data_IF_814690153605
#
_entry.id   IF_814690153605
#
_cell.length_a   1.000
_cell.length_b   1.000
_cell.length_c   1.000
_cell.angle_alpha   90.00
_cell.angle_beta   90.00
_cell.angle_gamma   90.00
#
_symmetry.space_group_name_H-M   'P 1'
#
loop_
_entity.id
_entity.type
_entity.pdbx_description
1 polymer ?
#
# COMPACT_ATOMS: atom_id res chain seq x y z
N UNK A 1 5.69 11.08 -2.58
CA UNK A 1 5.16 12.18 -3.61
C UNK A 1 6.03 13.61 -3.21
N UNK A 2 6.01 14.02 -1.95
CA UNK A 2 7.27 15.55 -1.65
C UNK A 2 8.18 15.23 -1.44
N UNK A 3 9.19 14.23 -1.31
CA UNK A 3 10.41 13.91 -1.42
C UNK A 3 10.49 14.10 -2.70
N UNK A 4 9.99 13.08 -3.84
CA UNK A 4 10.32 13.45 -5.29
C UNK A 4 10.01 14.86 -6.00
N UNK A 5 9.09 15.51 -5.48
CA UNK A 5 8.92 16.53 -6.03
C UNK A 5 9.89 17.63 -5.37
N UNK A 6 10.25 17.44 -4.10
CA UNK A 6 11.79 18.14 -3.97
C UNK A 6 12.97 18.37 -4.41
N UNK A 7 12.99 16.53 -4.90
CA UNK A 7 14.05 16.37 -5.61
C UNK A 7 14.00 17.12 -6.97
N UNK A 8 13.17 16.77 -7.77
CA UNK A 8 12.73 17.18 -9.22
C UNK A 8 12.90 18.88 -8.83
N UNK A 9 12.38 19.82 -7.76
CA UNK A 9 12.38 20.99 -8.24
C UNK A 9 14.15 21.61 -8.45
N UNK A 10 15.43 20.82 -7.15
CA UNK A 10 16.57 20.57 -6.78
C UNK A 10 16.83 20.19 -8.37
N UNK A 11 16.74 19.72 -8.90
CA UNK A 11 17.49 19.07 -10.04
C UNK A 11 16.74 20.11 -11.77
N UNK A 12 15.60 20.85 -11.41
CA UNK A 12 15.29 21.83 -12.07
C UNK A 12 16.10 22.57 -11.99
N UNK A 13 16.40 23.49 -10.92
CA UNK A 13 17.00 24.58 -10.57
C UNK A 13 18.41 24.50 -9.98
N UNK A 14 18.92 23.18 -10.33
CA UNK A 14 20.09 22.71 -9.69
C UNK A 14 21.34 23.73 -10.34
N UNK A 15 21.17 24.00 -11.75
CA UNK A 15 22.43 24.74 -12.88
C UNK A 15 21.99 26.14 -12.13
N UNK A 16 20.85 26.95 -11.29
CA UNK A 16 20.89 28.32 -10.54
C UNK A 16 21.24 27.80 -9.39
N UNK A 17 20.88 27.07 -8.57
CA UNK A 17 21.45 26.76 -7.18
C UNK A 17 23.07 26.97 -7.00
N UNK A 18 23.68 26.09 -8.22
CA UNK A 18 25.27 26.27 -8.06
C UNK A 18 26.10 27.89 -8.62
N UNK A 19 25.16 28.22 -8.90
CA UNK A 19 25.72 30.10 -9.30
C UNK A 19 25.74 31.06 -7.90
N UNK A 20 24.52 30.62 -7.47
CA UNK A 20 24.59 31.53 -5.86
C UNK A 20 25.65 31.00 -5.14
N UNK A 21 26.42 32.79 -4.61
CA UNK A 21 27.24 32.71 -4.12
C UNK A 21 27.03 32.37 -2.36
N UNK A 22 26.10 32.66 -1.78
CA UNK A 22 25.19 32.77 -0.57
C UNK A 22 24.12 32.31 -0.15
N UNK A 23 23.74 31.66 0.56
CA UNK A 23 22.31 30.73 0.99
C UNK A 23 21.57 32.10 1.17
N UNK A 24 21.61 33.17 1.24
CA UNK A 24 20.46 34.24 1.01
C UNK A 24 20.22 34.54 -0.19
N UNK A 25 21.10 34.42 -1.45
CA UNK A 25 20.57 34.11 -2.83
C UNK A 25 19.94 32.96 -3.36
N UNK A 26 20.65 31.88 -2.56
CA UNK A 26 20.01 30.73 -2.88
C UNK A 26 18.09 30.35 -2.41
N UNK A 27 17.93 31.02 -1.33
CA UNK A 27 16.92 31.02 -0.57
C UNK A 27 15.73 32.08 -0.84
N UNK A 28 16.44 32.88 -1.42
CA UNK A 28 15.48 34.35 -2.40
C UNK A 28 15.34 33.64 -3.64
N UNK A 29 16.10 32.83 -4.46
CA UNK A 29 16.05 32.13 -5.59
C UNK A 29 14.25 30.85 -5.14
N UNK A 30 14.74 30.71 -3.95
CA UNK A 30 13.92 29.17 -4.08
C UNK A 30 12.40 30.78 -3.91
N UNK A 31 12.10 30.71 -3.04
CA UNK A 31 11.07 31.59 -2.38
C UNK A 31 10.60 32.28 -3.40
N UNK A 32 11.18 32.70 -4.48
CA UNK A 32 10.93 33.67 -5.94
C UNK A 32 10.02 32.55 -6.82
N UNK A 33 10.56 31.76 -6.72
CA UNK A 33 10.22 30.33 -7.48
C UNK A 33 8.76 29.97 -6.79
N UNK A 34 7.95 29.42 -5.67
CA UNK A 34 7.01 29.47 -5.19
C UNK A 34 5.97 30.42 -5.74
N UNK A 35 6.13 31.42 -6.39
CA UNK A 35 5.32 32.82 -6.86
C UNK A 35 5.56 32.59 -8.42
N UNK A 36 6.04 31.83 -9.08
CA UNK A 36 6.13 31.66 -10.56
C UNK A 36 5.21 30.48 -10.95
N UNK A 37 4.82 30.54 -12.40
CA UNK A 37 3.81 29.88 -13.19
C UNK A 37 4.97 28.78 -13.29
N UNK A 38 4.66 27.10 -13.10
CA UNK A 38 5.50 26.18 -13.26
C UNK A 38 4.24 25.30 -14.13
N UNK A 39 5.18 24.85 -15.38
CA UNK A 39 4.99 24.08 -15.97
C UNK A 39 4.61 22.35 -15.08
N UNK A 40 3.25 22.08 -14.73
CA UNK A 40 2.83 21.86 -13.41
C UNK A 40 2.80 20.17 -14.44
N UNK A 41 2.84 20.21 -16.53
CA UNK A 41 2.99 18.44 -16.41
C UNK A 41 4.27 18.55 -16.30
N UNK A 42 5.67 18.94 -16.58
CA UNK A 42 7.17 18.79 -16.50
C UNK A 42 6.93 18.59 -15.55
N UNK A 43 6.71 18.98 -14.84
CA UNK A 43 6.95 18.89 -12.96
C UNK A 43 6.71 17.33 -12.43
N UNK A 44 5.44 16.87 -12.73
CA UNK A 44 5.08 15.65 -12.25
C UNK A 44 5.73 14.72 -13.31
N UNK A 45 6.17 14.86 -14.84
CA UNK A 45 6.88 13.49 -15.17
C UNK A 45 8.15 13.68 -14.99
N UNK A 46 8.82 15.09 -14.05
CA UNK A 46 10.21 14.68 -14.02
C UNK A 46 10.16 14.29 -12.16
N UNK A 47 9.04 14.58 -11.64
CA UNK A 47 8.84 13.86 -10.08
C UNK A 47 8.61 12.22 -10.36
N UNK A 48 7.79 12.38 -10.86
CA UNK A 48 7.33 10.88 -11.55
C UNK A 48 8.23 9.62 -11.94
N UNK A 49 9.14 10.15 -12.99
CA UNK A 49 10.03 9.12 -13.85
C UNK A 49 11.56 9.24 -13.01
N UNK A 50 12.10 10.38 -12.81
CA UNK A 50 13.53 10.71 -12.78
C UNK A 50 13.32 9.21 -11.16
N UNK A 51 12.77 10.04 -10.42
CA UNK A 51 13.04 9.53 -9.20
C UNK A 51 11.79 8.44 -8.49
N UNK A 52 11.85 7.11 -9.20
CA UNK A 52 11.35 5.73 -9.22
C UNK A 52 11.88 5.39 -7.98
N UNK A 53 13.03 5.29 -7.32
CA UNK A 53 14.19 4.39 -6.30
C UNK A 53 13.52 5.47 -5.34
N UNK A 54 13.11 6.48 -4.83
CA UNK A 54 12.61 7.26 -3.94
C UNK A 54 11.16 6.38 -3.62
N UNK A 55 11.40 5.23 -2.83
CA UNK A 55 10.11 4.45 -2.41
C UNK A 55 9.64 4.77 -0.88
N UNK A 56 8.71 4.46 -0.28
CA UNK A 56 8.37 4.52 0.74
C UNK A 56 9.51 3.77 2.29
N UNK A 57 9.49 2.41 1.55
CA UNK A 57 10.40 1.59 1.92
C UNK A 57 11.86 2.05 2.11
N UNK A 58 12.56 2.73 1.27
CA UNK A 58 13.66 3.04 1.43
C UNK A 58 13.67 4.76 2.66
N UNK A 59 12.71 5.37 2.08
CA UNK A 59 12.58 6.80 3.21
C UNK A 59 12.12 6.29 4.67
N UNK A 60 11.84 4.97 4.62
CA UNK A 60 11.44 4.18 6.22
C UNK A 60 13.00 3.79 6.88
N UNK A 61 13.47 2.88 5.99
CA UNK A 61 14.78 2.87 6.62
C UNK A 61 16.15 3.75 6.32
N UNK A 62 16.11 4.89 5.81
CA UNK A 62 16.61 6.33 5.92
C UNK A 62 16.38 7.37 7.49
N UNK A 63 14.91 6.89 7.73
CA UNK A 63 13.94 7.56 8.90
C UNK A 63 14.59 6.86 9.97
N UNK A 64 14.46 5.37 10.11
CA UNK A 64 15.00 4.92 11.08
C UNK A 64 16.61 4.67 11.19
N UNK A 65 17.65 4.95 10.45
CA UNK A 65 18.79 4.91 10.06
C UNK A 65 19.32 6.42 10.90
N UNK A 66 18.40 7.66 10.23
CA UNK A 66 18.63 9.04 10.97
C UNK A 66 17.88 9.22 12.60
N UNK A 67 16.84 8.82 12.65
CA UNK A 67 16.39 9.39 13.88
C UNK A 67 17.03 8.33 14.71
N UNK A 68 17.95 8.96 15.72
CA UNK A 68 18.57 8.73 17.10
C UNK A 68 17.15 8.28 17.85
N UNK A 69 17.17 6.69 17.97
CA UNK A 69 16.02 6.63 19.46
C UNK A 69 15.97 7.33 20.77
N UNK A 70 15.32 8.23 20.18
CA UNK A 70 14.59 8.71 21.45
C UNK A 70 14.01 8.05 22.23
N UNK A 71 14.87 7.85 23.21
CA UNK A 71 14.39 6.97 25.03
C UNK A 71 12.50 7.31 25.16
N UNK A 72 11.97 6.35 25.03
CA UNK A 72 10.32 7.12 25.79
C UNK A 72 10.62 6.88 27.14
N UNK A 73 11.76 7.22 27.55
CA UNK A 73 12.29 7.23 29.13
C UNK A 73 12.31 8.39 30.02
N UNK A 74 13.15 9.61 29.19
CA UNK A 74 13.13 10.52 29.73
C UNK A 74 12.62 11.64 29.38
N UNK A 75 11.67 12.22 29.59
CA UNK A 75 11.19 13.75 29.52
C UNK A 75 10.15 13.68 30.53
N UNK A 76 10.52 13.39 32.03
CA UNK A 76 10.43 14.75 32.97
C UNK A 76 9.69 16.28 32.18
N UNK A 77 8.24 15.79 32.49
CA UNK A 77 7.31 17.46 32.34
C UNK A 77 7.92 18.30 33.24
N UNK A 78 8.96 19.08 32.85
CA UNK A 78 9.09 20.53 33.55
C UNK A 78 8.22 21.27 33.23
N UNK A 79 6.79 21.30 34.10
CA UNK A 79 6.45 22.66 34.69
C UNK A 79 7.07 23.69 34.46
N UNK A 80 6.60 24.96 33.51
CA UNK A 80 6.48 26.52 34.16
C UNK A 80 5.48 27.23 33.91
N UNK A 81 4.76 27.25 34.74
CA UNK A 81 3.84 27.81 35.53
C UNK A 81 2.78 29.16 34.49
N UNK A 82 1.93 29.84 34.44
CA UNK A 82 1.23 30.30 35.51
C UNK A 82 -0.21 30.00 35.41
N UNK A 83 -1.47 29.46 36.14
CA UNK A 83 -2.39 29.98 36.63
C UNK A 83 -2.87 29.09 37.93
N UNK A 84 -3.10 30.30 38.53
CA UNK A 84 -3.86 29.68 40.75
C UNK A 84 -5.16 28.88 40.47
N UNK A 85 -4.88 28.44 41.39
CA UNK A 85 -6.15 28.94 42.41
C UNK A 85 -6.38 27.68 44.31
N UNK A 86 -6.49 28.27 44.88
CA UNK A 86 -6.38 28.28 46.40
C UNK A 86 -6.56 26.68 46.55
N UNK A 87 -5.65 26.68 47.81
CA UNK A 87 -6.18 26.01 49.64
C UNK A 87 -5.66 26.13 50.47
N UNK A 88 -5.73 27.27 51.59
CA UNK A 88 -5.47 27.17 52.79
C UNK A 88 -4.40 25.86 53.19
N UNK A 89 -3.59 25.81 53.94
CA UNK A 89 -3.58 24.88 55.34
C UNK A 89 -2.29 25.59 55.94
N UNK A 90 -2.68 25.80 57.17
CA UNK A 90 -1.36 26.78 58.82
C UNK A 90 -0.09 25.79 58.39
N UNK A 91 1.08 26.07 58.78
CA UNK A 91 1.20 25.72 60.33
C UNK A 91 2.86 26.20 60.23
N UNK A 92 3.16 26.88 61.20
CA UNK A 92 4.44 27.36 61.72
C UNK A 92 5.54 27.42 61.70
N UNK A 93 6.01 29.00 62.25
CA UNK A 93 6.87 29.23 62.77
C UNK A 93 8.76 28.38 62.53
N UNK A 94 9.50 29.60 62.38
CA UNK A 94 11.00 29.65 62.79
C UNK A 94 11.40 31.06 62.50
N UNK A 95 11.42 32.07 63.46
CA UNK A 95 12.43 32.96 64.28
C UNK A 95 13.90 32.89 62.95
N UNK A 96 13.78 33.59 62.75
CA UNK A 96 15.65 34.79 62.89
C UNK A 96 15.75 36.11 62.78
N UNK A 97 16.05 37.06 63.12
CA UNK A 97 16.40 38.46 63.86
C UNK A 97 17.33 38.56 62.83
N UNK A 98 17.21 39.68 61.74
CA UNK A 98 18.82 40.12 61.64
C UNK A 98 18.38 41.99 61.33
N UNK A 99 18.25 42.80 62.28
CA UNK A 99 19.03 44.29 61.89
C UNK A 99 19.62 44.61 61.13
N UNK A 100 19.10 45.57 60.34
CA UNK A 100 20.20 46.61 59.91
C UNK A 100 19.59 47.68 58.73
N UNK A 101 19.77 48.59 59.30
CA UNK A 101 19.81 50.33 59.17
C UNK A 101 19.47 51.05 57.76
N UNK A 102 18.33 51.82 57.94
CA UNK A 102 17.92 52.57 57.32
C UNK A 102 19.28 53.70 56.76
N UNK A 103 19.02 54.43 55.46
CA UNK A 103 20.03 54.95 54.63
C UNK A 103 19.31 56.05 54.15
N UNK A 104 18.29 56.37 54.98
CA UNK A 104 17.94 57.76 54.57
C UNK A 104 18.82 59.40 55.07
N UNK A 105 19.88 59.67 54.16
CA UNK A 105 20.57 60.79 53.99
C UNK A 105 21.68 60.83 53.02
N UNK A 106 21.17 61.39 51.81
CA UNK A 106 21.77 61.77 50.87
C UNK A 106 21.56 62.19 49.35
N UNK A 107 20.13 63.00 49.31
CA UNK A 107 19.47 63.51 48.34
C UNK A 107 18.45 64.39 48.53
N UNK A 108 19.06 65.80 49.66
CA UNK A 108 18.69 66.85 49.59
C UNK A 108 19.39 68.03 49.24
N UNK A 109 20.13 67.89 48.73
CA UNK A 109 20.91 68.96 47.80
C UNK A 109 20.93 69.11 46.16
N UNK A 110 19.84 69.87 45.60
CA UNK A 110 20.19 70.63 44.25
C UNK A 110 18.95 71.49 44.05
N UNK A 111 18.86 72.34 44.69
CA UNK A 111 17.90 73.47 44.22
C UNK A 111 18.62 74.09 43.02
N UNK A 112 18.40 73.83 41.67
CA UNK A 112 18.62 74.81 40.77
C UNK A 112 17.61 74.51 39.38
N UNK A 113 16.81 75.45 39.50
CA UNK A 113 15.99 76.49 38.57
C UNK A 113 16.73 76.06 37.50
N UNK A 114 15.87 75.31 36.60
CA UNK A 114 16.34 75.70 35.14
C UNK A 114 15.22 74.94 34.08
N UNK A 115 14.16 75.90 33.74
CA UNK A 115 13.06 75.75 32.65
C UNK A 115 13.23 74.23 31.39
N UNK A 116 11.84 74.18 32.07
CA UNK A 116 10.89 73.26 31.43
C UNK A 116 10.91 73.58 29.50
N UNK A 117 12.09 72.81 28.98
CA UNK A 117 11.59 72.19 27.41
C UNK A 117 10.68 71.35 28.15
N UNK A 118 9.69 70.91 27.35
CA UNK A 118 8.46 69.94 27.68
C UNK A 118 8.92 68.40 27.45
N UNK A 119 10.18 67.51 27.97
CA UNK A 119 10.36 66.33 27.66
C UNK A 119 8.49 65.87 27.82
N UNK A 120 8.42 64.64 27.32
CA UNK A 120 7.27 64.02 27.53
C UNK A 120 7.07 63.73 29.13
N UNK A 121 5.93 63.86 29.22
CA UNK A 121 5.73 63.00 30.82
C UNK A 121 6.46 61.80 30.55
N UNK A 122 7.20 61.07 31.49
CA UNK A 122 7.66 59.51 31.73
C UNK A 122 6.38 59.20 31.81
N UNK A 123 5.56 58.99 32.62
CA UNK A 123 3.94 58.83 32.70
C UNK A 123 3.30 58.47 31.25
N UNK A 124 3.88 59.20 30.39
CA UNK A 124 2.59 59.26 29.02
C UNK A 124 3.39 58.77 28.05
N UNK A 125 5.35 58.71 28.12
CA UNK A 125 5.86 57.68 27.46
C UNK A 125 5.45 56.12 27.86
N UNK A 126 5.47 56.05 28.91
CA UNK A 126 5.44 54.62 29.85
C UNK A 126 3.77 54.22 29.35
N UNK A 127 2.17 55.36 29.05
CA UNK A 127 1.23 54.52 28.63
C UNK A 127 1.40 54.20 27.42
N UNK A 128 2.29 55.03 26.36
CA UNK A 128 2.57 55.16 24.89
C UNK A 128 2.97 53.26 24.78
N UNK A 129 4.10 52.97 25.84
CA UNK A 129 4.61 52.28 25.34
C UNK A 129 3.87 50.67 25.70
N UNK A 130 2.88 51.05 26.73
CA UNK A 130 2.20 49.81 27.09
C UNK A 130 0.71 49.50 25.80
N UNK A 131 0.90 50.99 25.46
CA UNK A 131 -0.45 50.62 24.50
C UNK A 131 0.06 49.72 23.10
N UNK A 132 1.41 50.49 22.64
CA UNK A 132 2.24 49.31 21.53
C UNK A 132 2.75 48.17 22.34
N UNK A 133 2.33 47.53 23.18
CA UNK A 133 2.92 46.27 23.53
C UNK A 133 2.10 45.54 23.59
N UNK A 134 0.21 46.19 24.03
CA UNK A 134 -1.11 45.33 23.87
C UNK A 134 -1.08 45.16 22.53
N UNK A 135 -0.89 46.12 21.51
CA UNK A 135 -0.94 46.42 19.95
C UNK A 135 -0.48 45.18 19.19
N UNK A 136 0.79 44.85 19.78
CA UNK A 136 1.95 43.70 19.31
C UNK A 136 1.08 42.55 20.07
N UNK A 137 0.97 42.43 21.36
CA UNK A 137 0.68 41.45 21.67
C UNK A 137 -0.84 40.54 21.25
N UNK A 138 -1.45 41.63 20.93
CA UNK A 138 -3.24 40.99 20.13
C UNK A 138 -2.24 40.47 18.69
N UNK A 139 -1.53 41.14 17.93
CA UNK A 139 -1.07 40.98 16.40
C UNK A 139 -0.33 39.68 16.93
N UNK A 140 0.60 39.36 18.18
CA UNK A 140 1.60 37.90 17.92
C UNK A 140 0.17 36.70 18.22
N UNK A 141 -0.89 36.99 19.08
CA UNK A 141 -1.72 36.43 19.61
C UNK A 141 -2.43 35.81 18.43
N UNK A 142 -2.98 36.77 17.35
CA UNK A 142 -3.93 36.51 16.37
C UNK A 142 -3.09 35.81 14.91
N UNK A 143 -1.87 35.77 15.09
CA UNK A 143 -0.71 35.66 14.16
C UNK A 143 -0.59 34.07 14.84
N UNK A 144 -0.57 33.70 15.61
CA UNK A 144 -0.90 32.18 16.36
C UNK A 144 -1.67 31.36 15.76
N UNK A 145 -2.91 31.82 16.13
CA UNK A 145 -4.33 31.03 15.73
C UNK A 145 -4.79 31.09 14.17
N UNK A 146 -3.72 32.05 13.06
CA UNK A 146 -4.04 31.83 12.08
C UNK A 146 -2.92 30.89 11.62
N UNK A 147 -2.03 30.62 12.45
CA UNK A 147 -1.09 29.70 11.71
C UNK A 147 -1.54 28.75 12.50
N UNK A 148 -2.10 27.92 13.18
CA UNK A 148 -3.07 26.90 13.85
C UNK A 148 -4.09 26.34 13.22
N UNK A 149 -5.02 27.47 12.34
CA UNK A 149 -5.97 27.38 11.65
C UNK A 149 -5.43 26.82 10.08
N UNK A 150 -4.00 27.34 9.54
CA UNK A 150 -3.37 27.16 8.59
C UNK A 150 -2.58 25.72 8.58
N UNK A 151 -2.21 25.47 10.13
CA UNK A 151 -1.74 23.84 10.49
C UNK A 151 -2.82 22.91 9.63
N UNK A 152 -4.12 23.12 10.58
CA UNK A 152 -5.34 22.21 10.69
C UNK A 152 -5.78 22.05 9.20
N UNK A 153 -5.92 23.21 8.25
CA UNK A 153 -6.42 23.15 6.80
C UNK A 153 -5.29 22.42 5.56
N UNK A 154 -4.08 22.43 6.23
CA UNK A 154 -2.82 21.74 5.65
C UNK A 154 -3.06 20.56 6.12
N UNK A 155 -2.87 20.07 7.19
CA UNK A 155 -3.12 18.38 7.61
C UNK A 155 -4.27 17.71 6.83
N UNK A 156 -5.52 18.48 6.70
CA UNK A 156 -6.70 18.35 6.21
C UNK A 156 -6.51 17.62 4.97
N UNK A 157 -5.93 18.71 3.84
CA UNK A 157 -5.68 18.46 2.40
C UNK A 157 -4.77 17.85 1.95
N UNK A 158 -3.74 17.48 2.63
CA UNK A 158 -2.93 16.09 3.00
C UNK A 158 -3.70 14.81 3.04
N UNK A 159 -4.33 14.80 3.85
CA UNK A 159 -5.31 13.82 4.40
C UNK A 159 -6.38 13.29 3.11
N UNK A 160 -7.07 14.98 2.41
CA UNK A 160 -7.72 14.39 1.74
C UNK A 160 -6.74 14.26 -0.05
N UNK A 161 -5.69 14.63 -0.30
CA UNK A 161 -5.08 14.18 -1.23
C UNK A 161 -4.53 12.67 -0.99
N UNK A 162 -3.69 12.39 -0.08
CA UNK A 162 -3.24 10.77 -0.08
C UNK A 162 -4.58 9.87 -0.16
N UNK A 163 -5.49 10.05 0.56
CA UNK A 163 -7.01 9.37 -0.16
C UNK A 163 -7.40 9.23 -0.96
N UNK A 164 -7.31 10.36 -2.02
CA UNK A 164 -7.47 10.64 -3.75
C UNK A 164 -6.57 9.37 -3.92
N UNK A 165 -5.07 9.81 -3.84
CA UNK A 165 -4.09 8.91 -4.41
C UNK A 165 -4.20 7.72 -3.97
N UNK A 166 -4.44 6.85 -3.01
CA UNK A 166 -4.98 5.70 -2.75
C UNK A 166 -5.94 5.28 -3.59
N UNK A 167 -6.84 5.82 -3.46
CA UNK A 167 -8.47 5.46 -4.34
C UNK A 167 -7.82 5.94 -5.48
N UNK A 168 -7.02 6.13 -6.44
CA UNK A 168 -6.85 5.86 -7.86
C UNK A 168 -5.49 4.57 -8.18
N UNK A 169 -4.82 4.23 -7.26
CA UNK A 169 -3.97 3.28 -7.08
C UNK A 169 -4.93 2.31 -7.16
N UNK A 170 -5.82 2.28 -5.87
CA UNK A 170 -6.81 0.87 -5.89
C UNK A 170 -7.76 0.61 -7.12
N UNK A 171 -8.40 1.92 -7.56
CA UNK A 171 -9.20 1.59 -8.65
C UNK A 171 -8.20 0.98 -10.00
N UNK A 172 -6.99 1.83 -10.41
CA UNK A 172 -6.33 0.74 -11.55
C UNK A 172 -6.10 -0.52 -11.14
N UNK A 173 -5.57 -0.88 -9.73
CA UNK A 173 -5.36 -2.04 -9.74
C UNK A 173 -6.52 -3.01 -9.89
N UNK A 174 -7.71 -2.59 -9.53
CA UNK A 174 -9.05 -3.43 -9.77
C UNK A 174 -9.64 -3.32 -11.42
N UNK A 175 -9.16 -2.34 -12.07
CA UNK A 175 -9.63 -1.95 -13.49
C UNK A 175 -8.67 -3.12 -14.09
N UNK A 176 -7.46 -3.65 -13.66
CA UNK A 176 -6.38 -4.44 -14.36
C UNK A 176 -6.50 -6.03 -13.71
N UNK A 177 -7.10 -6.22 -12.70
CA UNK A 177 -7.42 -7.18 -12.35
C UNK A 177 -8.60 -7.66 -12.81
N UNK A 178 -9.71 -6.68 -13.08
CA UNK A 178 -11.10 -7.21 -13.76
C UNK A 178 -10.50 -7.79 -15.00
N UNK A 179 -9.81 -6.82 -15.47
CA UNK A 179 -9.20 -6.94 -17.67
C UNK A 179 -8.70 -8.24 -17.25
N UNK A 180 -7.57 -8.74 -16.67
CA UNK A 180 -6.94 -10.17 -16.17
C UNK A 180 -8.09 -11.15 -16.31
N UNK A 181 -8.65 -11.24 -15.79
CA UNK A 181 -9.60 -12.25 -15.17
C UNK A 181 -11.17 -12.11 -16.45
N UNK A 182 -11.64 -11.37 -16.79
CA UNK A 182 -12.34 -10.73 -17.83
C UNK A 182 -11.60 -12.06 -19.33
N UNK A 183 -10.19 -11.37 -19.15
CA UNK A 183 -9.15 -12.40 -20.56
C UNK A 183 -9.25 -13.77 -20.57
N UNK A 184 -9.34 -13.60 -19.22
CA UNK A 184 -9.04 -15.47 -18.88
C UNK A 184 -10.21 -16.04 -19.10
N UNK A 185 -11.59 -15.86 -18.73
CA UNK A 185 -12.99 -15.91 -18.90
C UNK A 185 -13.64 -16.27 -20.45
N UNK A 186 -12.94 -15.24 -21.09
CA UNK A 186 -13.10 -15.16 -22.52
C UNK A 186 -12.40 -16.27 -23.45
N UNK A 187 -11.19 -16.68 -22.86
CA UNK A 187 -10.15 -17.54 -23.34
C UNK A 187 -10.45 -19.02 -22.92
N UNK A 188 -10.86 -19.27 -21.69
CA UNK A 188 -11.76 -20.26 -21.22
C UNK A 188 -12.58 -20.72 -22.02
N UNK A 189 -13.92 -19.75 -22.20
CA UNK A 189 -15.27 -20.19 -22.87
C UNK A 189 -14.71 -20.32 -24.27
N UNK A 190 -13.65 -19.59 -25.10
CA UNK A 190 -13.24 -19.87 -26.32
C UNK A 190 -12.86 -21.87 -26.50
N UNK A 191 -11.91 -22.03 -25.74
CA UNK A 191 -11.44 -23.59 -25.68
C UNK A 191 -12.78 -24.81 -24.91
N UNK A 192 -13.44 -23.86 -24.51
CA UNK A 192 -14.16 -24.83 -24.09
C UNK A 192 -15.60 -25.10 -25.71
N UNK A 193 -15.83 -24.09 -25.94
CA UNK A 193 -16.57 -23.88 -27.40
C UNK A 193 -15.82 -24.86 -28.30
N UNK A 194 -14.25 -24.75 -28.13
CA UNK A 194 -13.28 -25.77 -28.96
C UNK A 194 -13.29 -27.11 -29.43
N UNK A 195 -13.49 -27.03 -27.47
CA UNK A 195 -13.55 -28.44 -27.16
C UNK A 195 -15.21 -29.29 -27.56
N UNK A 196 -16.42 -28.44 -27.16
CA UNK A 196 -17.74 -28.88 -27.62
C UNK A 196 -17.82 -29.76 -29.39
N UNK A 197 -17.07 -28.68 -30.22
CA UNK A 197 -16.70 -28.88 -31.41
C UNK A 197 -16.76 -30.08 -31.73
N UNK A 198 -15.26 -30.14 -31.36
CA UNK A 198 -14.59 -31.80 -31.23
C UNK A 198 -14.88 -32.56 -30.76
N UNK A 199 -15.93 -32.79 -29.68
CA UNK A 199 -16.89 -33.75 -29.10
C UNK A 199 -17.46 -33.61 -30.16
N UNK A 200 -18.21 -33.29 -31.06
CA UNK A 200 -19.14 -33.44 -31.77
C UNK A 200 -19.09 -33.58 -33.46
N UNK A 201 -17.95 -33.14 -33.60
CA UNK A 201 -16.87 -33.97 -35.33
C UNK A 201 -16.77 -35.31 -34.97
N UNK A 202 -16.27 -35.57 -33.96
CA UNK A 202 -15.49 -37.27 -33.32
C UNK A 202 -16.65 -37.71 -33.20
N UNK A 203 -18.23 -37.78 -32.52
CA UNK A 203 -19.20 -38.56 -32.20
C UNK A 203 -19.61 -39.04 -32.97
N UNK A 204 -19.77 -38.85 -34.46
CA UNK A 204 -20.14 -39.74 -35.86
C UNK A 204 -19.26 -40.82 -35.76
N UNK A 205 -17.98 -40.45 -36.19
CA UNK A 205 -17.15 -41.89 -36.36
C UNK A 205 -16.62 -42.59 -35.29
N UNK A 206 -16.78 -42.08 -33.70
CA UNK A 206 -16.74 -42.92 -32.69
C UNK A 206 -18.25 -43.82 -32.53
N UNK A 207 -19.52 -43.16 -32.89
CA UNK A 207 -20.52 -44.57 -33.33
C UNK A 207 -20.43 -45.33 -34.31
N UNK A 208 -20.36 -45.07 -35.64
CA UNK A 208 -19.94 -45.82 -36.38
C UNK A 208 -18.75 -46.85 -36.28
N UNK A 209 -17.93 -46.58 -35.63
CA UNK A 209 -16.69 -47.33 -35.06
C UNK A 209 -17.11 -48.56 -34.00
N UNK A 210 -18.11 -47.85 -33.29
CA UNK A 210 -18.60 -49.19 -31.97
C UNK A 210 -19.55 -50.03 -32.81
N UNK A 211 -20.36 -49.61 -33.95
CA UNK A 211 -21.60 -50.21 -34.30
C UNK A 211 -20.35 -51.38 -35.80
N UNK A 212 -19.78 -51.28 -36.25
CA UNK A 212 -18.77 -51.89 -37.02
C UNK A 212 -18.54 -52.85 -36.06
N UNK A 213 -17.66 -52.68 -34.80
CA UNK A 213 -16.95 -53.28 -33.57
C UNK A 213 -18.02 -54.99 -33.35
N UNK A 214 -19.87 -54.35 -33.01
CA UNK A 214 -20.71 -55.22 -32.78
C UNK A 214 -21.12 -56.09 -33.76
N UNK A 215 -20.92 -55.53 -35.17
CA UNK A 215 -21.51 -56.17 -36.69
C UNK A 215 -20.52 -57.33 -36.38
N UNK A 216 -19.17 -57.01 -36.38
CA UNK A 216 -17.89 -57.91 -36.64
C UNK A 216 -17.80 -58.60 -35.15
N UNK A 217 -18.29 -58.52 -33.71
CA UNK A 217 -18.54 -59.15 -32.65
C UNK A 217 -19.21 -60.55 -33.10
N UNK A 218 -20.53 -59.90 -33.58
CA UNK A 218 -21.58 -60.76 -33.87
C UNK A 218 -21.06 -62.14 -34.97
N UNK A 219 -20.92 -61.28 -36.32
CA UNK A 219 -20.12 -62.36 -37.36
C UNK A 219 -18.99 -63.33 -36.77
N UNK A 220 -18.01 -63.17 -35.99
CA UNK A 220 -17.59 -63.58 -35.21
C UNK A 220 -17.52 -64.48 -34.40
N UNK A 221 -18.89 -64.60 -33.84
CA UNK A 221 -19.61 -65.56 -33.24
C UNK A 221 -20.22 -66.62 -33.84
N UNK A 222 -20.96 -65.91 -34.73
CA UNK A 222 -21.93 -67.00 -35.69
C UNK A 222 -21.04 -67.96 -36.34
N UNK A 223 -19.86 -67.33 -36.67
CA UNK A 223 -18.53 -68.08 -37.22
C UNK A 223 -17.83 -69.61 -36.55
N UNK A 224 -17.76 -69.14 -35.54
CA UNK A 224 -17.32 -69.73 -34.50
C UNK A 224 -17.69 -70.89 -34.13
N UNK A 225 -19.61 -70.69 -34.13
CA UNK A 225 -20.74 -71.37 -33.85
C UNK A 225 -20.39 -72.61 -34.99
N UNK A 226 -20.78 -71.86 -36.51
CA UNK A 226 -20.37 -72.68 -37.56
C UNK A 226 -19.39 -73.79 -38.02
N UNK A 227 -18.48 -73.20 -37.49
CA UNK A 227 -17.18 -74.32 -37.48
C UNK A 227 -17.11 -75.25 -36.27
N UNK A 228 -17.50 -74.75 -35.57
CA UNK A 228 -17.71 -76.39 -34.15
C UNK A 228 -19.10 -77.12 -34.92
N UNK A 229 -20.14 -76.71 -35.86
CA UNK A 229 -20.58 -77.35 -36.26
C UNK A 229 -20.36 -78.18 -37.44
N UNK A 230 -19.19 -77.53 -38.17
CA UNK A 230 -18.83 -78.31 -39.25
C UNK A 230 -17.31 -79.16 -38.90
N UNK A 231 -16.82 -78.93 -37.54
CA UNK A 231 -15.95 -80.18 -36.73
C UNK A 231 -16.59 -81.23 -36.49
N UNK A 232 -18.00 -81.42 -35.86
CA UNK A 232 -18.86 -81.97 -35.16
C UNK A 232 -19.52 -82.81 -36.72
N UNK A 233 -19.82 -82.65 -37.42
CA UNK A 233 -20.16 -83.08 -38.58
C UNK A 233 -19.05 -83.97 -39.11
N UNK A 234 -17.82 -83.73 -39.60
CA UNK A 234 -16.66 -84.43 -39.85
C UNK A 234 -15.78 -85.28 -38.88
N UNK A 235 -15.84 -84.88 -38.09
CA UNK A 235 -15.65 -85.82 -36.66
C UNK A 235 -17.21 -87.17 -36.90
N UNK A 236 -18.18 -86.90 -36.94
CA UNK A 236 -19.33 -87.55 -37.04
C UNK A 236 -18.89 -88.75 -38.56
N UNK A 237 -18.47 -88.19 -39.63
CA UNK A 237 -18.03 -88.78 -40.59
C UNK A 237 -17.39 -89.94 -40.54
N UNK A 238 -16.46 -89.71 -39.72
CA UNK A 238 -14.82 -90.41 -39.94
C UNK A 238 -15.02 -90.98 -38.25
N UNK A 239 -15.82 -91.67 -37.41
CA UNK A 239 -16.03 -92.20 -36.88
C UNK A 239 -17.27 -93.51 -37.33
N UNK A 240 -16.42 -95.04 -37.20
CA UNK A 240 -17.23 -96.21 -37.77
C UNK A 240 -18.56 -96.74 -36.61
N UNK A 241 -19.92 -96.68 -37.09
CA UNK A 241 -20.84 -96.74 -36.68
C UNK A 241 -20.91 -98.01 -35.33
N UNK A 242 -19.88 -98.18 -35.08
CA UNK A 242 -20.17 -99.46 -33.50
C UNK A 242 -19.36 -98.83 -32.35
N UNK A 243 -19.06 -97.87 -31.86
CA UNK A 243 -18.76 -97.19 -30.97
C UNK A 243 -20.05 -96.26 -30.34
N UNK A 244 -20.21 -96.95 -28.98
CA UNK A 244 -21.11 -96.74 -27.49
C UNK A 244 -20.85 -94.89 -27.78
N UNK A 245 -21.40 -93.80 -27.87
CA UNK A 245 -21.66 -92.68 -27.82
C UNK A 245 -20.99 -92.13 -26.40
N UNK A 246 -21.39 -92.63 -25.43
CA UNK A 246 -21.41 -92.23 -23.73
C UNK A 246 -19.38 -92.17 -23.78
N UNK A 247 -19.10 -93.62 -23.98
CA UNK A 247 -17.61 -94.15 -23.78
C UNK A 247 -16.75 -93.16 -24.54
N UNK A 248 -17.16 -92.78 -25.84
CA UNK A 248 -16.54 -91.51 -26.38
C UNK A 248 -16.38 -90.25 -25.99
N UNK A 249 -17.85 -89.56 -25.60
CA UNK A 249 -17.72 -88.56 -24.76
C UNK A 249 -16.71 -88.34 -23.65
N UNK A 250 -16.49 -89.39 -22.50
CA UNK A 250 -16.01 -89.54 -21.32
C UNK A 250 -14.67 -89.17 -21.88
N UNK A 251 -13.81 -89.89 -22.88
CA UNK A 251 -12.49 -89.87 -23.40
C UNK A 251 -12.08 -88.62 -24.41
N UNK A 252 -13.12 -87.86 -24.90
CA UNK A 252 -12.80 -86.26 -25.83
C UNK A 252 -12.51 -85.64 -24.71
N UNK A 253 -13.26 -85.15 -23.78
CA UNK A 253 -13.84 -84.62 -22.60
C UNK A 253 -12.44 -84.62 -21.46
N UNK A 254 -11.51 -85.49 -21.58
CA UNK A 254 -10.30 -85.47 -20.61
C UNK A 254 -9.14 -85.56 -21.38
N UNK A 255 -9.41 -86.15 -22.67
CA UNK A 255 -8.01 -85.67 -23.74
C UNK A 255 -8.33 -84.35 -24.45
N UNK A 256 -9.21 -83.57 -24.90
CA UNK A 256 -9.70 -82.16 -24.86
C UNK A 256 -9.25 -80.84 -23.34
N UNK A 257 -9.17 -81.56 -22.65
CA UNK A 257 -8.96 -80.81 -21.57
C UNK A 257 -7.19 -81.36 -21.15
N UNK A 258 -6.71 -82.17 -21.83
CA UNK A 258 -4.96 -82.08 -21.93
C UNK A 258 -4.74 -80.69 -22.45
N UNK A 259 -5.13 -80.94 -23.78
CA UNK A 259 -4.54 -80.22 -24.60
C UNK A 259 -4.96 -78.61 -24.34
N UNK A 260 -5.18 -78.03 -23.44
CA UNK A 260 -5.81 -76.36 -23.48
C UNK A 260 -4.49 -76.27 -21.93
N UNK A 261 -4.35 -77.27 -21.48
CA UNK A 261 -3.27 -76.71 -20.23
C UNK A 261 -1.63 -76.74 -20.68
N UNK A 262 -1.31 -76.99 -22.17
CA UNK A 262 0.30 -76.33 -22.19
C UNK A 262 0.19 -75.27 -23.45
#
# INVERSE_FOLDING_TARGET
MLFRTALALMELYGPALVTTKDAGDAITLLQSLTGSTFDSSQLVLTACMGFLAVTETRLQELREMHRPARDPGSLEEERTTTGGDDVLKDEDNSKLESHSSNSDELLNGLSVDSEVDSLPDLQEQAVWQKVELCRLLEEKRSAVLRAEELKTALVEMVKQDNRRQLHARVLMQVEQEQKVTEDAHRTAEQEAAAQKYVVHVLQVPVFLVIVILEKYKKTMASLAEMEKRWLCRKLCWRLPCNMNLANLKHNLLHGLFACKAQ
#
